data_IF_190793393382
#
_entry.id   IF_190793393382
#
_cell.length_a   1.000
_cell.length_b   1.000
_cell.length_c   1.000
_cell.angle_alpha   90.00
_cell.angle_beta   90.00
_cell.angle_gamma   90.00
#
_symmetry.space_group_name_H-M   'P 1'
#
loop_
_entity.id
_entity.type
_entity.pdbx_description
1 polymer ?
#
# COMPACT_ATOMS: atom_id res chain seq x y z
N UNK A 1 15.07 -8.07 15.23
CA UNK A 1 14.26 -8.36 16.48
C UNK A 1 12.63 -8.98 15.53
N UNK A 2 12.22 -10.12 15.76
CA UNK A 2 11.04 -10.41 15.16
C UNK A 2 9.76 -10.09 15.62
N UNK A 3 8.75 -9.31 14.98
CA UNK A 3 7.51 -8.58 15.42
C UNK A 3 6.67 -9.87 15.50
N UNK A 4 5.84 -10.11 16.65
CA UNK A 4 4.77 -11.17 16.85
C UNK A 4 3.71 -11.25 15.75
N UNK A 5 3.02 -11.67 15.21
CA UNK A 5 1.88 -11.79 14.07
C UNK A 5 0.68 -11.03 15.20
N UNK A 6 0.23 -10.26 14.55
CA UNK A 6 -0.81 -9.41 15.85
C UNK A 6 -1.92 -9.87 15.17
N UNK A 7 -2.64 -10.87 14.90
CA UNK A 7 -3.90 -11.82 15.10
C UNK A 7 -3.43 -13.55 15.01
N UNK A 8 -4.49 -14.08 15.60
CA UNK A 8 -4.07 -15.41 15.79
C UNK A 8 -3.66 -16.10 14.35
N UNK A 9 -2.74 -17.52 14.84
CA UNK A 9 -2.82 -18.65 13.60
C UNK A 9 -4.08 -18.68 13.20
N UNK A 10 -4.75 -18.87 13.43
CA UNK A 10 -6.30 -19.21 12.81
C UNK A 10 -6.99 -18.33 11.93
N UNK A 11 -6.82 -17.18 12.60
CA UNK A 11 -7.28 -16.25 11.41
C UNK A 11 -7.28 -16.21 10.16
N UNK A 12 -8.31 -16.26 9.37
CA UNK A 12 -7.91 -15.85 7.91
C UNK A 12 -7.75 -14.28 7.73
N UNK A 13 -6.82 -14.22 7.53
CA UNK A 13 -6.35 -12.48 7.00
C UNK A 13 -7.56 -12.56 5.48
N UNK A 14 -7.99 -11.26 5.29
CA UNK A 14 -9.21 -11.45 3.64
C UNK A 14 -8.05 -11.10 2.73
N UNK A 15 -7.73 -11.51 1.55
CA UNK A 15 -6.98 -11.14 0.48
C UNK A 15 -7.69 -10.11 -0.72
N UNK A 16 -9.16 -9.92 -0.63
CA UNK A 16 -10.08 -9.61 -1.60
C UNK A 16 -11.57 -9.14 -1.12
N UNK A 17 -11.52 -7.58 -1.58
CA UNK A 17 -12.75 -7.30 -1.24
C UNK A 17 -13.28 -6.56 -2.24
N UNK A 18 -14.31 -6.49 -3.16
CA UNK A 18 -14.77 -5.76 -4.46
C UNK A 18 -16.49 -5.01 -4.00
N UNK A 19 -16.47 -4.13 -4.17
CA UNK A 19 -17.59 -3.30 -4.27
C UNK A 19 -17.88 -2.71 -5.75
N UNK A 20 -18.98 -1.74 -5.79
CA UNK A 20 -19.24 -1.42 -7.38
C UNK A 20 -18.35 0.01 -7.48
N UNK A 21 -17.46 0.25 -6.22
CA UNK A 21 -17.15 1.60 -5.94
C UNK A 21 -15.24 1.40 -6.07
N UNK A 22 -15.15 0.09 -5.55
CA UNK A 22 -13.56 -0.57 -5.35
C UNK A 22 -13.33 -1.86 -5.19
N UNK A 23 -12.02 -1.80 -5.28
CA UNK A 23 -11.49 -3.41 -4.73
C UNK A 23 -10.46 -2.86 -4.10
N UNK A 24 -10.30 -3.70 -3.10
CA UNK A 24 -9.17 -3.77 -2.00
C UNK A 24 -8.68 -5.07 -2.15
N UNK A 25 -7.27 -5.33 -2.13
CA UNK A 25 -6.34 -6.21 -1.73
C UNK A 25 -5.02 -5.96 -1.44
N UNK A 26 -4.76 -6.91 -0.90
CA UNK A 26 -3.08 -6.85 -0.29
C UNK A 26 -2.30 -5.86 -1.15
N UNK A 27 -1.58 -5.20 -0.47
CA UNK A 27 -0.26 -3.96 -1.37
C UNK A 27 0.66 -5.16 -1.83
N UNK A 28 1.09 -5.23 -2.87
CA UNK A 28 2.08 -6.08 -3.30
C UNK A 28 2.99 -5.45 -4.63
N UNK A 29 4.64 -5.99 -4.79
CA UNK A 29 5.32 -5.08 -5.92
C UNK A 29 4.65 -5.39 -7.07
N UNK A 30 3.50 -6.17 -7.18
CA UNK A 30 2.91 -5.67 -8.86
C UNK A 30 2.14 -4.15 -8.67
N UNK A 31 1.94 -3.44 -7.41
CA UNK A 31 0.80 -2.77 -7.58
C UNK A 31 2.09 -1.31 -8.05
N UNK A 32 3.05 -1.74 -7.95
CA UNK A 32 4.26 -0.60 -7.94
C UNK A 32 3.80 0.55 -8.97
N UNK A 33 3.65 0.21 -10.45
CA UNK A 33 3.71 1.43 -11.17
C UNK A 33 2.22 2.47 -10.92
N UNK A 34 1.13 1.53 -10.38
CA UNK A 34 -0.52 2.12 -10.21
C UNK A 34 -0.18 3.11 -9.16
N UNK A 35 0.36 2.37 -7.67
CA UNK A 35 0.89 3.27 -6.54
C UNK A 35 1.76 4.42 -6.83
N UNK A 36 2.88 4.13 -7.44
CA UNK A 36 3.73 5.28 -8.20
C UNK A 36 3.12 6.54 -8.39
N UNK A 37 2.10 6.12 -9.46
CA UNK A 37 1.53 7.46 -10.43
C UNK A 37 0.50 8.12 -8.60
N UNK A 38 -0.15 7.24 -8.36
CA UNK A 38 -1.16 8.11 -7.08
C UNK A 38 -0.30 8.69 -6.45
N UNK A 39 0.93 8.06 -6.03
CA UNK A 39 1.68 9.30 -5.06
C UNK A 39 1.97 10.51 -5.92
N UNK A 40 2.72 10.23 -6.65
CA UNK A 40 3.54 11.87 -7.69
C UNK A 40 1.92 12.78 -8.20
N UNK A 41 0.67 11.93 -8.48
CA UNK A 41 -0.22 12.58 -8.87
C UNK A 41 -0.87 13.66 -7.61
N UNK A 42 -0.20 13.12 -6.58
CA UNK A 42 -0.77 13.49 -5.47
C UNK A 42 0.37 14.51 -4.24
N UNK A 43 1.36 14.82 -5.23
CA UNK A 43 2.66 15.26 -4.67
C UNK A 43 2.50 16.69 -3.73
N UNK A 44 1.55 17.68 -4.29
CA UNK A 44 0.98 18.82 -4.24
C UNK A 44 0.42 18.62 -2.52
N UNK A 45 -0.26 17.93 -2.88
CA UNK A 45 -1.28 17.38 -1.43
C UNK A 45 -0.38 16.92 -0.27
N UNK A 46 0.23 15.47 -0.66
CA UNK A 46 1.65 15.04 0.33
C UNK A 46 2.50 15.96 0.79
N UNK A 47 2.92 17.25 -0.09
CA UNK A 47 4.15 17.87 0.42
C UNK A 47 3.30 19.09 1.42
N UNK A 48 2.50 18.95 1.58
CA UNK A 48 1.58 20.37 2.52
C UNK A 48 1.28 19.77 3.44
N UNK A 49 1.26 18.40 3.87
CA UNK A 49 1.21 17.20 4.62
C UNK A 49 2.00 16.88 5.85
N UNK A 50 3.08 16.76 5.16
CA UNK A 50 4.62 16.12 5.38
C UNK A 50 5.75 17.06 5.05
N UNK A 51 5.46 18.70 5.04
CA UNK A 51 6.31 19.60 4.78
C UNK A 51 7.58 19.26 5.17
N UNK A 52 7.96 18.76 6.34
CA UNK A 52 9.74 18.64 6.62
C UNK A 52 10.32 17.40 6.06
N UNK A 53 9.88 16.33 5.68
CA UNK A 53 10.19 15.42 5.31
C UNK A 53 10.25 14.74 3.81
N UNK A 54 10.06 15.75 2.92
CA UNK A 54 10.54 16.09 1.38
C UNK A 54 9.73 14.83 0.93
N UNK A 55 9.12 13.82 1.22
CA UNK A 55 8.72 12.82 0.84
C UNK A 55 7.04 13.21 0.26
N UNK A 56 7.09 13.08 -1.07
CA UNK A 56 6.80 12.15 -2.21
C UNK A 56 8.12 13.11 -3.08
N UNK A 57 8.88 14.27 -2.77
CA UNK A 57 10.11 14.84 -3.73
C UNK A 57 10.89 13.71 -3.53
N UNK A 58 11.09 13.73 -4.97
CA UNK A 58 12.46 12.96 -5.37
C UNK A 58 12.23 11.32 -4.57
N UNK A 59 10.94 10.64 -4.79
CA UNK A 59 10.85 9.31 -4.72
C UNK A 59 10.66 8.85 -6.22
N UNK A 60 11.73 8.02 -6.10
CA UNK A 60 12.07 6.98 -7.98
C UNK A 60 10.99 5.90 -7.10
N UNK A 61 10.40 5.78 -8.73
CA UNK A 61 10.04 4.11 -9.25
C UNK A 61 10.53 2.76 -8.13
N UNK A 62 12.16 2.72 -8.07
CA UNK A 62 12.41 1.72 -7.56
C UNK A 62 12.56 1.84 -5.89
N UNK A 63 12.72 3.34 -5.24
CA UNK A 63 12.43 3.21 -3.46
C UNK A 63 10.50 2.45 -3.61
N UNK A 64 9.84 2.97 -4.19
CA UNK A 64 8.47 2.69 -4.22
C UNK A 64 8.25 1.41 -4.50
N UNK A 65 9.04 0.78 -5.44
CA UNK A 65 9.30 -0.85 -5.31
C UNK A 65 9.61 -1.50 -4.15
N UNK A 66 10.22 -1.02 -3.37
CA UNK A 66 11.28 -1.59 -2.06
C UNK A 66 10.20 -1.40 -1.02
N UNK A 67 9.43 -0.26 -1.08
CA UNK A 67 9.05 -0.31 0.27
C UNK A 67 7.30 -1.21 -0.30
N UNK A 68 6.67 -1.00 -1.20
CA UNK A 68 6.03 -2.09 -1.32
C UNK A 68 6.93 -3.42 -1.29
N UNK A 69 7.86 -4.39 -1.10
CA UNK A 69 7.85 -5.18 -1.22
C UNK A 69 8.33 -5.92 0.66
N UNK A 70 8.21 -4.29 1.16
CA UNK A 70 8.47 -4.46 2.61
C UNK A 70 7.13 -5.17 3.35
N UNK A 71 6.09 -3.80 2.62
CA UNK A 71 4.79 -4.67 2.95
C UNK A 71 3.97 -5.38 2.85
N UNK A 72 4.64 -6.35 0.93
CA UNK A 72 4.30 -7.52 1.08
C UNK A 72 4.83 -8.29 2.12
N UNK A 73 5.85 -7.87 2.02
CA UNK A 73 6.90 -9.08 3.57
C UNK A 73 6.17 -9.36 5.06
N UNK A 74 5.59 -8.27 5.37
CA UNK A 74 4.84 -7.59 6.69
C UNK A 74 3.54 -8.61 6.62
N UNK A 75 2.74 -8.75 5.53
CA UNK A 75 2.04 -8.77 5.23
C UNK A 75 1.48 -10.79 5.35
N UNK A 76 2.35 -11.08 4.62
CA UNK A 76 3.12 -12.55 4.61
C UNK A 76 3.46 -12.78 5.82
N UNK A 77 4.53 -12.19 6.96
CA UNK A 77 4.65 -12.75 8.02
C UNK A 77 3.64 -12.84 9.01
N UNK A 78 2.12 -11.78 9.15
CA UNK A 78 1.42 -11.23 9.85
C UNK A 78 1.72 -10.30 11.29
N UNK A 79 2.66 -9.74 10.68
CA UNK A 79 2.95 -8.41 11.44
C UNK A 79 1.98 -7.26 10.77
N UNK A 80 1.80 -6.73 10.26
CA UNK A 80 0.86 -5.78 9.28
C UNK A 80 0.23 -5.90 7.93
N UNK A 81 -0.84 -5.29 8.43
CA UNK A 81 -1.52 -5.55 6.95
C UNK A 81 -1.88 -4.51 6.16
N UNK A 82 -1.25 -3.90 4.96
CA UNK A 82 -1.31 -3.11 3.72
C UNK A 82 -2.24 -3.63 2.92
N UNK A 83 -3.22 -2.53 2.33
CA UNK A 83 -4.51 -3.03 1.33
C UNK A 83 -4.08 -2.04 0.51
N UNK A 84 -4.16 -2.42 -0.85
CA UNK A 84 -4.36 -1.15 -1.56
C UNK A 84 -5.88 -1.10 -2.34
N UNK A 85 -6.49 0.25 -2.24
CA UNK A 85 -7.95 0.50 -2.49
C UNK A 85 -7.62 1.18 -4.30
N UNK A 86 -8.34 -0.06 -5.11
CA UNK A 86 -8.10 0.16 -6.66
C UNK A 86 -9.59 0.79 -7.19
N UNK A 87 -9.66 1.35 -8.28
CA UNK A 87 -10.77 1.16 -9.14
C UNK A 87 -11.04 -0.32 -9.50
N UNK A 88 -12.31 -0.22 -9.83
CA UNK A 88 -13.54 -1.71 -9.99
C UNK A 88 -12.59 -2.61 -10.42
N UNK A 89 -12.23 -1.80 -11.77
CA UNK A 89 -11.16 -2.18 -12.84
C UNK A 89 -9.83 -2.65 -12.62
N UNK A 90 -9.31 -2.24 -11.53
CA UNK A 90 -8.18 -2.51 -11.05
C UNK A 90 -6.73 -2.30 -11.97
N UNK A 91 -7.57 -0.81 -12.54
CA UNK A 91 -6.55 -0.06 -13.41
C UNK A 91 -6.11 1.74 -12.92
N UNK A 92 -6.26 2.06 -11.50
CA UNK A 92 -5.95 3.34 -11.26
C UNK A 92 -5.60 2.79 -9.18
N UNK A 93 -5.18 3.31 -8.78
CA UNK A 93 -5.00 3.65 -7.27
C UNK A 93 -5.59 4.45 -6.77
N UNK A 94 -5.99 4.21 -5.81
CA UNK A 94 -7.06 5.40 -5.65
C UNK A 94 -6.53 5.66 -3.80
N UNK A 95 -5.73 4.51 -3.56
CA UNK A 95 -5.17 5.26 -2.00
C UNK A 95 -4.51 3.61 -1.39
N UNK A 96 -4.60 3.82 -0.16
CA UNK A 96 -3.96 2.52 0.69
C UNK A 96 -4.59 2.56 2.06
N UNK A 97 -5.00 1.41 2.70
CA UNK A 97 -5.26 1.46 3.96
C UNK A 97 -4.51 -0.01 4.99
N UNK A 98 -4.11 1.06 5.89
CA UNK A 98 -2.98 -0.43 6.75
C UNK A 98 -3.90 -0.04 8.30
N UNK A 99 -3.50 -1.62 8.35
CA UNK A 99 -3.72 -1.67 9.69
C UNK A 99 -2.71 -2.59 10.44
#
# INVERSE_FOLDING_TARGET
MYSRPIVPENFKVPLEYKTQEFTLRPLSVKDVIRDFEAVMNSTDHLKGLLDNSGWPIGLTMEENLIDLGWHQREFTLRHSFSYTVLSPNEEECLGCCYI
#
